data_IF_509318216828
#
_entry.id   IF_509318216828
#
_cell.length_a   1.000
_cell.length_b   1.000
_cell.length_c   1.000
_cell.angle_alpha   90.00
_cell.angle_beta   90.00
_cell.angle_gamma   90.00
#
_symmetry.space_group_name_H-M   'P 1'
#
loop_
_entity.id
_entity.type
_entity.pdbx_description
1 polymer ?
#
# COMPACT_ATOMS: atom_id res chain seq x y z
N UNK A 1 61.51 -6.09 6.09
CA UNK A 1 61.26 -6.21 7.72
C UNK A 1 60.40 -5.07 8.69
N UNK A 2 59.10 -5.69 8.93
CA UNK A 2 58.18 -6.19 9.07
C UNK A 2 57.29 -5.68 8.12
N UNK A 3 56.15 -6.92 7.37
CA UNK A 3 55.74 -8.18 8.37
C UNK A 3 54.63 -7.86 9.13
N UNK A 4 53.25 -7.37 8.67
CA UNK A 4 52.01 -7.97 8.58
C UNK A 4 51.46 -7.91 7.46
N UNK A 5 51.13 -8.85 6.59
CA UNK A 5 49.70 -9.19 5.90
C UNK A 5 48.71 -8.60 7.26
N UNK A 6 47.66 -7.71 6.60
CA UNK A 6 46.51 -7.65 6.98
C UNK A 6 45.26 -8.25 5.75
N UNK A 7 44.90 -9.12 4.90
CA UNK A 7 44.23 -9.76 4.26
C UNK A 7 42.91 -9.53 4.93
N UNK A 8 42.35 -8.18 5.48
CA UNK A 8 41.04 -8.18 5.85
C UNK A 8 40.33 -7.63 4.71
N UNK A 9 39.11 -9.29 4.05
CA UNK A 9 39.00 -9.30 3.46
C UNK A 9 37.17 -7.70 3.50
N UNK A 10 36.94 -7.53 2.86
CA UNK A 10 35.68 -6.79 3.01
C UNK A 10 34.66 -7.59 3.19
N UNK A 11 34.08 -7.69 4.48
CA UNK A 11 32.74 -8.47 5.29
C UNK A 11 31.55 -7.38 4.45
N UNK A 12 31.70 -7.71 3.05
CA UNK A 12 30.33 -7.48 2.58
C UNK A 12 28.82 -7.94 3.60
N UNK A 13 28.78 -7.64 4.61
CA UNK A 13 27.24 -7.88 4.95
C UNK A 13 26.89 -6.56 5.13
N UNK A 14 26.27 -5.70 4.57
CA UNK A 14 25.46 -4.63 4.19
C UNK A 14 24.30 -5.18 4.31
N UNK A 15 23.86 -5.32 5.88
CA UNK A 15 22.51 -5.37 6.63
C UNK A 15 21.12 -5.51 5.89
N UNK A 16 20.61 -6.07 6.43
CA UNK A 16 19.24 -6.19 6.20
C UNK A 16 18.77 -6.82 4.72
N UNK A 17 18.37 -8.02 4.37
CA UNK A 17 16.82 -8.42 3.39
C UNK A 17 15.73 -6.70 3.83
N UNK A 18 16.25 -6.06 2.76
CA UNK A 18 14.90 -5.16 2.51
C UNK A 18 14.20 -5.77 1.67
N UNK A 19 12.88 -6.62 2.01
CA UNK A 19 11.66 -7.29 2.01
C UNK A 19 11.49 -6.40 0.79
N UNK A 20 11.87 -6.76 -0.40
CA UNK A 20 11.32 -6.27 -1.51
C UNK A 20 9.61 -5.81 -0.82
N UNK A 21 9.79 -4.85 -1.06
CA UNK A 21 8.22 -4.36 -1.34
C UNK A 21 7.69 -4.64 -2.95
N UNK A 22 7.23 -5.84 -2.63
CA UNK A 22 6.35 -6.33 -3.97
C UNK A 22 5.32 -5.75 -4.06
N UNK A 23 5.43 -4.75 -4.92
CA UNK A 23 4.14 -4.35 -5.32
C UNK A 23 2.60 -5.26 -5.21
N UNK A 24 2.20 -5.34 -4.12
CA UNK A 24 1.42 -6.61 -3.56
C UNK A 24 -0.23 -5.90 -4.87
N UNK A 25 -0.36 -6.51 -5.89
CA UNK A 25 -1.25 -5.93 -6.95
C UNK A 25 -2.98 -6.13 -5.53
N UNK A 26 -3.21 -5.04 -5.02
CA UNK A 26 -4.59 -4.88 -4.39
C UNK A 26 -5.45 -5.35 -5.04
N UNK A 27 -6.73 -5.97 -4.38
CA UNK A 27 -7.84 -6.23 -5.80
C UNK A 27 -9.10 -5.17 -4.83
N UNK A 28 -10.05 -5.46 -5.32
CA UNK A 28 -11.05 -4.50 -4.87
C UNK A 28 -11.45 -5.36 -3.58
N UNK A 29 -11.54 -6.93 -3.27
CA UNK A 29 -11.55 -7.44 -2.10
C UNK A 29 -10.82 -7.26 -1.11
N UNK A 30 -9.49 -6.75 -1.17
CA UNK A 30 -8.83 -6.31 -0.33
C UNK A 30 -9.17 -4.61 0.47
N UNK A 31 -9.72 -4.74 0.84
CA UNK A 31 -10.73 -3.62 1.25
C UNK A 31 -9.88 -2.47 2.58
N UNK A 32 -8.92 -3.29 2.81
CA UNK A 32 -8.15 -3.13 4.56
C UNK A 32 -6.93 -2.20 3.84
N UNK A 33 -6.12 -2.74 2.90
CA UNK A 33 -4.68 -2.68 1.78
C UNK A 33 -5.30 -1.31 1.08
N UNK A 34 -6.41 -1.21 0.35
CA UNK A 34 -6.89 -0.09 -0.43
C UNK A 34 -7.38 1.07 0.66
N UNK A 35 -7.71 1.13 1.63
CA UNK A 35 -8.05 1.69 3.00
C UNK A 35 -6.78 2.83 3.08
N UNK A 36 -5.44 1.63 3.68
CA UNK A 36 -4.10 1.89 4.19
C UNK A 36 -3.66 3.16 2.65
N UNK A 37 -3.92 2.66 1.63
CA UNK A 37 -3.32 3.43 0.34
C UNK A 37 -4.08 4.62 -0.21
N UNK A 38 -5.26 4.70 0.29
CA UNK A 38 -6.41 5.43 0.42
C UNK A 38 -5.93 6.78 1.42
N UNK A 39 -5.76 6.45 2.73
CA UNK A 39 -5.11 7.33 3.41
C UNK A 39 -3.74 7.73 3.59
N UNK A 40 -2.88 7.14 2.82
CA UNK A 40 -1.75 7.49 2.87
C UNK A 40 -1.79 8.67 1.79
N UNK A 41 -2.47 8.31 0.21
CA UNK A 41 -2.82 9.04 -0.58
C UNK A 41 -3.36 10.39 0.02
N UNK A 42 -4.70 10.22 0.36
CA UNK A 42 -5.53 11.59 0.98
C UNK A 42 -5.92 11.42 2.30
N UNK A 43 -5.37 11.94 3.32
CA UNK A 43 -5.39 12.02 4.99
C UNK A 43 -6.37 12.77 5.02
N UNK A 44 -6.61 14.13 4.35
CA UNK A 44 -7.78 15.12 4.38
C UNK A 44 -8.81 14.85 4.39
N UNK A 45 -9.44 13.56 2.96
CA UNK A 45 -10.46 13.46 2.11
C UNK A 45 -11.73 12.91 3.33
N UNK A 46 -12.58 13.41 3.17
CA UNK A 46 -13.88 13.23 3.77
C UNK A 46 -14.36 11.87 3.61
N UNK A 47 -14.67 10.85 4.57
CA UNK A 47 -14.70 9.06 3.86
C UNK A 47 -16.06 9.41 3.65
N UNK A 48 -17.04 9.71 4.23
CA UNK A 48 -18.43 9.69 4.41
C UNK A 48 -19.27 10.39 3.54
N UNK A 49 -18.42 11.83 3.11
CA UNK A 49 -19.40 12.72 1.66
C UNK A 49 -18.49 12.07 0.84
N UNK A 50 -18.13 11.45 0.65
CA UNK A 50 -17.65 10.80 -0.69
C UNK A 50 -18.24 10.06 -1.66
N UNK A 51 -18.67 9.90 -2.67
CA UNK A 51 -19.40 9.42 -3.66
C UNK A 51 -18.53 8.38 -3.90
N UNK A 52 -19.46 7.59 -4.27
CA UNK A 52 -18.60 5.76 -4.88
C UNK A 52 -18.64 6.11 -6.20
N UNK A 53 -18.31 6.62 -6.93
CA UNK A 53 -18.04 7.12 -8.52
C UNK A 53 -16.53 7.85 -7.98
N UNK A 54 -16.35 8.93 -7.58
CA UNK A 54 -15.26 9.36 -6.63
C UNK A 54 -14.71 8.39 -5.68
N UNK A 55 -14.95 7.76 -5.05
CA UNK A 55 -13.76 6.38 -4.12
C UNK A 55 -13.02 5.64 -5.61
N UNK A 56 -14.03 5.14 -6.36
CA UNK A 56 -13.99 3.96 -7.50
C UNK A 56 -12.51 4.29 -8.17
N UNK A 57 -12.67 5.91 -8.72
CA UNK A 57 -11.55 6.43 -9.54
C UNK A 57 -10.49 6.73 -8.67
N UNK A 58 -10.47 6.88 -7.50
CA UNK A 58 -9.21 7.06 -6.56
C UNK A 58 -8.80 5.71 -6.37
N UNK A 59 -9.02 4.35 -6.22
CA UNK A 59 -8.73 3.11 -6.32
C UNK A 59 -8.20 2.91 -7.38
N UNK A 60 -8.49 3.07 -8.28
CA UNK A 60 -8.30 2.34 -9.65
C UNK A 60 -6.64 4.01 -10.01
N UNK A 61 -6.93 5.14 -9.51
CA UNK A 61 -5.43 5.24 -9.75
C UNK A 61 -4.11 5.06 -8.86
N UNK A 62 -4.96 4.12 -7.92
CA UNK A 62 -3.93 3.89 -7.31
C UNK A 62 -2.62 2.75 -7.70
N UNK A 63 -1.56 3.30 -7.70
CA UNK A 63 -0.41 2.55 -8.44
C UNK A 63 0.06 0.94 -8.12
N UNK A 64 -0.60 0.44 -7.09
CA UNK A 64 -0.36 -0.66 -6.51
C UNK A 64 -1.95 -1.55 -6.79
N UNK A 65 -3.17 -0.85 -7.73
CA UNK A 65 -4.16 -1.80 -7.81
C UNK A 65 -4.14 -2.16 -8.80
N UNK A 66 -4.54 -3.56 -9.06
CA UNK A 66 -4.75 -4.38 -10.26
C UNK A 66 -5.30 -5.35 -10.85
N UNK A 67 -6.68 -4.84 -10.12
CA UNK A 67 -7.96 -5.10 -10.52
C UNK A 67 -8.86 -4.60 -11.91
N UNK A 68 -9.95 -5.01 -12.53
CA UNK A 68 -11.01 -4.53 -13.49
C UNK A 68 -11.26 -3.43 -12.57
N UNK A 69 -12.08 -2.44 -13.47
CA UNK A 69 -13.00 -1.29 -12.75
C UNK A 69 -14.14 -1.77 -13.36
N UNK A 70 -14.57 -2.95 -13.46
CA UNK A 70 -16.21 -3.92 -13.97
C UNK A 70 -15.81 -4.79 -12.74
N UNK A 71 -15.26 -4.94 -11.84
CA UNK A 71 -15.20 -6.05 -11.00
C UNK A 71 -15.87 -4.86 -9.28
N UNK A 72 -15.88 -4.11 -9.65
CA UNK A 72 -16.23 -3.46 -8.65
C UNK A 72 -18.21 -3.23 -8.49
N UNK A 73 -18.69 -3.13 -7.13
CA UNK A 73 -19.94 -3.45 -6.99
C UNK A 73 -19.73 -2.29 -5.90
N UNK A 74 -21.13 -1.66 -5.74
CA UNK A 74 -21.48 -1.16 -4.65
C UNK A 74 -20.99 -1.67 -3.31
N UNK A 75 -21.32 -2.60 -2.90
CA UNK A 75 -20.77 -3.30 -1.44
C UNK A 75 -19.44 -3.00 -1.23
N UNK A 76 -18.89 -3.46 -2.48
CA UNK A 76 -16.91 -3.43 -2.36
C UNK A 76 -16.54 -2.29 -2.25
N UNK A 77 -17.68 -1.07 -2.86
CA UNK A 77 -16.84 0.16 -2.66
C UNK A 77 -17.68 0.98 -0.87
N UNK A 78 -18.89 0.68 -0.45
CA UNK A 78 -18.95 0.57 1.33
C UNK A 78 -18.43 0.16 1.92
N UNK A 79 -17.53 -0.91 1.63
CA UNK A 79 -16.57 -1.90 2.37
C UNK A 79 -15.67 -1.22 2.90
N UNK A 80 -14.62 -1.18 1.62
CA UNK A 80 -13.72 0.30 1.35
C UNK A 80 -13.79 1.54 1.86
N UNK A 81 -15.38 2.43 2.21
CA UNK A 81 -15.50 3.44 3.14
C UNK A 81 -15.35 2.93 4.41
N UNK A 82 -16.00 1.70 5.17
CA UNK A 82 -16.33 1.17 6.32
C UNK A 82 -14.25 1.27 6.83
N UNK A 83 -13.80 0.49 5.67
CA UNK A 83 -12.51 0.48 6.25
C UNK A 83 -11.21 1.51 6.42
N UNK A 84 -11.62 2.09 5.75
CA UNK A 84 -10.93 3.84 5.89
C UNK A 84 -11.29 4.15 6.93
N UNK A 85 -12.65 4.12 7.11
CA UNK A 85 -12.85 4.74 8.27
C UNK A 85 -12.79 4.20 9.57
N UNK A 86 -12.38 3.50 9.88
CA UNK A 86 -11.86 2.33 10.97
C UNK A 86 -10.40 2.45 10.84
N UNK A 87 -9.20 2.73 9.94
CA UNK A 87 -8.12 2.70 10.10
C UNK A 87 -7.93 4.11 10.57
N UNK A 88 -9.17 5.17 10.18
CA UNK A 88 -8.78 6.99 10.87
C UNK A 88 -9.37 6.95 11.92
N UNK A 89 -10.08 5.58 12.80
CA UNK A 89 -10.32 6.02 13.86
C UNK A 89 -9.65 5.16 15.08
N UNK A 90 -8.27 4.37 14.50
CA UNK A 90 -7.64 4.09 15.24
C UNK A 90 -6.02 5.07 15.53
#
# INVERSE_FOLDING_TARGET
MDSLSLTAIPVTITSHNVRFVGVQSVKWVDVEDIACSLEDAYPNQDIFALRFTELKSMVVGLPEFDDNTDGCNEKILEAIQMAWSAERDE
#
